data_IF_249332951850
#
_entry.id   IF_249332951850
#
_cell.length_a   1.000
_cell.length_b   1.000
_cell.length_c   1.000
_cell.angle_alpha   90.00
_cell.angle_beta   90.00
_cell.angle_gamma   90.00
#
_symmetry.space_group_name_H-M   'P 1'
#
loop_
_entity.id
_entity.type
_entity.pdbx_description
1 polymer ?
#
# COMPACT_ATOMS: atom_id res chain seq x y z
N UNK A 1 1.38 15.87 -17.74
CA UNK A 1 2.03 16.65 -16.89
C UNK A 1 3.26 15.91 -15.94
N UNK A 2 4.36 16.14 -15.99
CA UNK A 2 5.36 15.71 -15.04
C UNK A 2 4.50 15.34 -13.66
N UNK A 3 5.33 13.78 -13.46
CA UNK A 3 5.10 13.61 -12.23
C UNK A 3 6.79 13.69 -11.51
N UNK A 4 6.77 14.01 -10.58
CA UNK A 4 8.39 13.99 -10.08
C UNK A 4 8.41 13.57 -8.62
N UNK A 5 9.64 12.64 -8.24
CA UNK A 5 9.87 12.12 -6.90
C UNK A 5 10.10 12.78 -6.12
N UNK A 6 9.59 13.58 -4.53
CA UNK A 6 10.50 14.07 -3.86
C UNK A 6 11.00 13.19 -2.80
N UNK A 7 12.25 13.47 -2.53
CA UNK A 7 12.67 12.66 -1.15
C UNK A 7 12.61 13.50 0.43
N UNK A 8 12.17 12.92 1.34
CA UNK A 8 11.49 13.20 2.60
C UNK A 8 12.13 12.64 4.00
N UNK A 9 12.25 13.32 4.91
CA UNK A 9 12.31 12.80 5.86
C UNK A 9 11.58 11.25 6.33
N UNK A 10 12.60 10.30 6.96
CA UNK A 10 11.47 9.32 7.02
C UNK A 10 10.58 9.35 8.00
N UNK A 11 9.14 8.69 7.82
CA UNK A 11 8.37 8.92 8.44
C UNK A 11 7.10 10.18 8.63
N UNK A 12 7.93 11.37 7.88
CA UNK A 12 7.27 12.71 7.53
C UNK A 12 6.71 12.76 6.10
N UNK A 13 6.45 11.64 5.41
CA UNK A 13 6.01 11.19 4.30
C UNK A 13 4.74 12.07 3.71
N UNK A 14 3.81 11.69 4.80
CA UNK A 14 2.18 12.50 4.94
C UNK A 14 2.36 13.85 5.36
N UNK A 15 3.38 14.30 5.94
CA UNK A 15 3.65 15.65 6.60
C UNK A 15 3.63 16.31 5.72
N UNK A 16 4.60 15.94 4.76
CA UNK A 16 5.27 16.87 3.53
C UNK A 16 4.13 16.81 2.46
N UNK A 17 3.39 15.83 1.88
CA UNK A 17 2.21 15.77 1.48
C UNK A 17 0.95 16.73 1.55
N UNK A 18 0.81 16.33 2.47
CA UNK A 18 -0.27 17.71 3.65
C UNK A 18 0.42 19.20 3.57
N UNK A 19 1.58 19.65 3.70
CA UNK A 19 2.09 20.44 3.54
C UNK A 19 2.04 21.26 2.07
N UNK A 20 2.52 20.53 1.21
CA UNK A 20 2.72 20.88 -0.30
C UNK A 20 1.12 21.52 -0.67
N UNK A 21 -0.04 20.17 -0.52
CA UNK A 21 -1.46 19.93 -0.44
C UNK A 21 -2.16 21.45 0.12
N UNK A 22 -1.80 22.02 1.07
CA UNK A 22 -2.20 22.79 1.67
C UNK A 22 -2.04 24.33 1.14
N UNK A 23 -1.11 24.40 0.49
CA UNK A 23 -0.39 25.67 0.00
C UNK A 23 -1.12 25.72 -1.81
N UNK A 24 -2.20 25.24 -1.89
CA UNK A 24 -3.07 25.60 -2.94
C UNK A 24 -2.20 26.51 -4.37
N UNK A 25 -1.30 25.59 -4.31
CA UNK A 25 -0.11 26.56 -5.59
C UNK A 25 -0.68 25.72 -6.78
N UNK A 26 -1.21 26.80 -7.78
CA UNK A 26 -2.10 26.07 -8.97
C UNK A 26 -1.37 25.20 -10.13
N UNK A 27 0.23 25.50 -9.70
CA UNK A 27 1.06 24.86 -10.60
C UNK A 27 1.39 23.28 -10.10
N UNK A 28 1.03 23.34 -8.71
CA UNK A 28 0.97 21.40 -8.31
C UNK A 28 -0.36 21.55 -8.36
N UNK A 29 -0.66 20.37 -9.10
CA UNK A 29 -2.10 19.84 -9.83
C UNK A 29 -1.84 18.50 -8.80
N UNK A 30 -1.48 18.06 -8.26
CA UNK A 30 -1.36 16.49 -7.25
C UNK A 30 -0.03 15.93 -6.30
N UNK A 31 -0.94 15.52 -5.67
CA UNK A 31 0.11 14.90 -4.55
C UNK A 31 -0.10 13.03 -4.04
N UNK A 32 1.02 12.65 -4.13
CA UNK A 32 0.63 11.41 -3.63
C UNK A 32 1.83 10.31 -2.66
N UNK A 33 1.50 10.01 -1.62
CA UNK A 33 2.18 9.64 -0.35
C UNK A 33 2.19 8.35 -0.03
N UNK A 34 2.29 7.23 -0.95
CA UNK A 34 1.67 5.80 -1.08
C UNK A 34 2.58 5.52 0.37
N UNK A 35 2.02 3.79 1.13
CA UNK A 35 2.41 3.81 2.19
C UNK A 35 3.19 2.95 2.04
N UNK A 36 3.25 2.06 1.00
CA UNK A 36 4.59 1.30 0.00
C UNK A 36 5.99 2.13 -0.25
N UNK A 37 5.80 3.30 -0.06
CA UNK A 37 6.99 4.43 -0.44
C UNK A 37 7.34 4.92 0.52
N UNK A 38 8.74 4.47 1.10
CA UNK A 38 9.23 5.07 2.09
C UNK A 38 9.86 6.29 2.04
N UNK A 39 10.08 7.27 2.44
CA UNK A 39 10.95 8.61 2.48
C UNK A 39 10.56 9.44 1.27
N UNK A 40 9.80 9.01 0.58
CA UNK A 40 9.17 9.73 -0.94
C UNK A 40 7.87 10.15 -0.70
N UNK A 41 7.56 11.35 -1.39
CA UNK A 41 6.25 11.52 -2.34
C UNK A 41 6.52 11.53 -3.73
N UNK A 42 5.14 11.63 -4.23
CA UNK A 42 5.07 11.92 -5.83
C UNK A 42 4.11 13.04 -5.61
N UNK A 43 4.79 14.05 -7.09
CA UNK A 43 3.77 15.69 -6.70
C UNK A 43 3.92 15.84 -8.41
N UNK A 44 2.86 15.59 -8.41
CA UNK A 44 2.33 16.04 -10.46
C UNK A 44 2.21 18.08 -10.39
N UNK A 45 3.44 18.54 -11.25
CA UNK A 45 3.56 19.73 -11.12
C UNK A 45 4.22 20.23 -12.59
N UNK A 46 3.25 21.51 -12.74
CA UNK A 46 3.79 22.03 -14.12
C UNK A 46 5.52 21.67 -14.58
N UNK A 47 6.42 21.80 -13.63
CA UNK A 47 7.89 22.15 -13.95
C UNK A 47 8.66 22.15 -12.73
N UNK A 48 9.85 21.55 -12.98
CA UNK A 48 11.27 21.36 -11.57
C UNK A 48 11.44 22.66 -11.24
N UNK A 49 11.44 23.77 -11.74
CA UNK A 49 11.60 25.29 -10.87
C UNK A 49 10.39 25.41 -9.62
N UNK A 50 9.58 25.26 -10.11
CA UNK A 50 8.09 25.38 -9.69
C UNK A 50 7.92 24.75 -8.47
N UNK A 51 8.31 23.37 -8.54
CA UNK A 51 8.60 22.70 -7.68
C UNK A 51 9.83 22.47 -5.94
N UNK A 52 10.65 23.11 -6.64
CA UNK A 52 11.59 23.70 -6.03
C UNK A 52 11.22 24.75 -5.01
N UNK A 53 10.81 25.79 -5.58
CA UNK A 53 10.16 26.90 -4.96
C UNK A 53 8.91 26.58 -3.60
N UNK A 54 8.47 25.51 -3.96
CA UNK A 54 7.40 25.18 -3.02
C UNK A 54 8.01 24.71 -1.95
N UNK A 55 8.76 23.58 -1.86
CA UNK A 55 9.76 23.04 -1.39
C UNK A 55 10.69 23.69 -0.42
N UNK A 56 11.03 24.55 -1.19
CA UNK A 56 11.63 25.50 -0.04
C UNK A 56 11.46 26.07 1.53
N UNK A 57 9.87 26.30 1.95
CA UNK A 57 9.25 26.48 2.84
C UNK A 57 8.43 25.33 3.25
N UNK A 58 8.89 23.94 2.76
CA UNK A 58 8.73 22.90 3.09
C UNK A 58 9.99 22.12 4.30
N UNK A 59 9.08 22.21 5.82
CA UNK A 59 10.27 21.16 6.35
C UNK A 59 10.18 19.68 5.93
N UNK A 60 10.89 18.98 6.25
CA UNK A 60 11.23 17.49 6.03
C UNK A 60 11.46 17.18 4.37
N UNK A 61 10.83 18.37 3.35
CA UNK A 61 11.43 18.05 2.22
C UNK A 61 12.52 17.99 1.66
N UNK A 62 13.50 17.11 1.31
CA UNK A 62 14.89 17.23 1.36
C UNK A 62 14.87 17.36 -0.35
N UNK A 63 14.71 16.49 -1.57
CA UNK A 63 15.56 16.85 -3.01
C UNK A 63 14.29 16.49 -3.45
N UNK A 64 14.66 17.18 -4.88
CA UNK A 64 13.94 16.43 -5.96
C UNK A 64 14.61 15.13 -6.44
N UNK A 65 13.97 14.26 -7.13
CA UNK A 65 15.21 12.80 -7.30
C UNK A 65 15.27 13.17 -8.98
N UNK A 66 16.06 13.23 -9.82
CA UNK A 66 16.01 13.82 -11.19
C UNK A 66 15.73 12.50 -11.49
N UNK A 67 14.81 13.76 -13.39
CA UNK A 67 14.35 12.84 -14.33
C UNK A 67 12.54 13.04 -13.25
N UNK A 68 11.62 12.74 -14.79
CA UNK A 68 9.93 12.87 -14.37
C UNK A 68 9.41 10.97 -14.32
N UNK A 69 8.45 11.01 -13.29
CA UNK A 69 7.57 9.36 -14.17
C UNK A 69 6.80 9.70 -14.80
N UNK A 70 6.06 8.83 -15.15
CA UNK A 70 4.73 8.24 -16.63
C UNK A 70 3.02 7.94 -14.77
N UNK A 71 2.44 8.99 -15.27
CA UNK A 71 1.10 8.16 -14.92
C UNK A 71 1.06 6.51 -14.78
N UNK A 72 1.11 5.97 -16.15
CA UNK A 72 1.52 4.15 -15.94
C UNK A 72 2.63 3.70 -14.70
N UNK A 73 3.83 4.36 -14.33
CA UNK A 73 4.65 3.69 -13.37
C UNK A 73 3.76 4.08 -12.28
N UNK A 74 3.23 5.27 -11.97
CA UNK A 74 2.32 5.37 -10.47
C UNK A 74 1.37 4.36 -10.11
N UNK A 75 0.79 4.68 -11.23
CA UNK A 75 -0.36 3.57 -11.49
C UNK A 75 -0.57 2.54 -10.28
N UNK A 76 0.23 1.92 -10.19
CA UNK A 76 0.65 0.65 -9.20
C UNK A 76 0.03 0.98 -7.69
N UNK A 77 0.57 2.16 -7.21
CA UNK A 77 0.39 3.12 -6.20
C UNK A 77 -1.38 2.96 -5.80
N UNK A 78 -1.90 3.56 -7.17
CA UNK A 78 -3.39 4.02 -7.11
C UNK A 78 -4.13 2.59 -6.72
N UNK A 79 -3.57 2.17 -7.44
CA UNK A 79 -4.83 0.59 -7.53
C UNK A 79 -3.97 -0.65 -7.29
N UNK A 80 -3.91 -0.47 -5.53
CA UNK A 80 -2.89 -1.57 -5.05
C UNK A 80 -3.55 -3.17 -5.15
N UNK A 81 -2.76 -4.07 -5.23
CA UNK A 81 -3.21 -5.50 -4.92
C UNK A 81 -3.45 -5.71 -4.08
N UNK A 82 -4.25 -6.59 -4.02
CA UNK A 82 -5.43 -7.11 -2.73
C UNK A 82 -4.38 -8.30 -2.25
N UNK A 83 -4.17 -8.24 -0.98
CA UNK A 83 -3.56 -9.43 -0.13
C UNK A 83 -3.53 -10.73 -0.28
N UNK A 84 -5.14 -11.09 -0.80
CA UNK A 84 -5.53 -12.79 -0.96
C UNK A 84 -4.93 -12.93 -2.18
N UNK A 85 -4.12 -12.04 -3.23
CA UNK A 85 -3.68 -12.30 -4.30
C UNK A 85 -2.29 -13.39 -4.18
N UNK A 86 -2.37 -14.31 -4.66
CA UNK A 86 -1.23 -15.83 -4.38
C UNK A 86 -1.60 -16.49 -3.84
N UNK A 87 -2.88 -16.22 -2.79
CA UNK A 87 -3.54 -17.93 -1.97
C UNK A 87 -4.60 -18.12 -3.15
N UNK A 88 -4.56 -19.35 -2.48
CA UNK A 88 -5.23 -19.84 -3.38
C UNK A 88 -6.32 -21.27 -2.62
N UNK A 89 -7.92 -21.72 -3.05
CA UNK A 89 -8.39 -22.81 -2.61
C UNK A 89 -7.82 -23.80 -1.78
N UNK A 90 -7.80 -24.14 -0.20
CA UNK A 90 -6.88 -25.40 0.08
C UNK A 90 -5.67 -25.91 0.39
N UNK A 91 -4.92 -23.96 0.46
CA UNK A 91 -3.84 -23.61 0.68
C UNK A 91 -4.07 -23.70 2.35
N UNK A 92 -2.77 -24.24 3.32
CA UNK A 92 -2.83 -23.88 4.60
C UNK A 92 -2.02 -22.56 5.03
N UNK A 93 -2.54 -22.02 5.80
CA UNK A 93 -2.57 -20.77 6.39
C UNK A 93 -2.31 -20.64 8.38
N UNK A 94 -1.26 -19.39 8.64
CA UNK A 94 -1.40 -19.32 9.99
C UNK A 94 -2.12 -17.67 10.07
N UNK A 95 -2.96 -17.91 11.16
CA UNK A 95 -3.87 -16.39 11.16
C UNK A 95 -2.76 -15.94 12.05
N UNK A 96 -2.64 -14.44 11.87
CA UNK A 96 -1.76 -13.79 12.48
C UNK A 96 -1.84 -12.25 13.22
N UNK A 97 -3.25 -12.22 13.23
CA UNK A 97 -4.13 -11.72 13.64
C UNK A 97 -5.09 -11.70 13.97
N UNK A 98 -5.78 -10.74 14.98
CA UNK A 98 -7.10 -11.40 15.55
C UNK A 98 -7.28 -12.28 16.53
N UNK A 99 -8.33 -12.38 16.99
CA UNK A 99 -9.33 -13.73 18.17
C UNK A 99 -8.49 -14.83 17.96
N UNK A 100 -7.97 -15.39 16.91
CA UNK A 100 -7.24 -16.95 16.34
C UNK A 100 -5.78 -16.52 16.20
N UNK A 101 -5.19 -15.68 16.08
CA UNK A 101 -4.10 -15.58 16.22
C UNK A 101 -3.02 -16.50 16.31
N UNK A 102 -2.17 -17.26 15.88
CA UNK A 102 -1.87 -18.14 15.89
C UNK A 102 -2.08 -20.34 15.35
N UNK A 103 -3.62 -19.91 15.32
CA UNK A 103 -3.82 -21.35 14.53
C UNK A 103 -3.78 -20.93 13.25
N UNK A 104 -4.00 -22.72 13.11
CA UNK A 104 -3.78 -23.23 11.38
C UNK A 104 -4.62 -23.73 10.82
N UNK A 105 -5.26 -23.20 9.44
CA UNK A 105 -6.31 -22.75 8.86
C UNK A 105 -6.61 -23.72 7.49
N UNK A 106 -7.29 -23.79 6.71
CA UNK A 106 -7.39 -24.49 5.60
C UNK A 106 -8.03 -23.58 4.45
N UNK A 107 -7.75 -23.06 3.49
CA UNK A 107 -8.68 -21.69 2.65
C UNK A 107 -9.42 -21.92 2.28
N UNK A 108 -11.00 -22.19 2.33
CA UNK A 108 -12.25 -22.93 1.66
C UNK A 108 -12.55 -22.00 0.48
N UNK A 109 -12.22 -20.53 0.67
CA UNK A 109 -13.08 -19.15 -0.37
C UNK A 109 -12.25 -18.28 -0.16
N UNK A 110 -12.22 -17.31 -1.24
CA UNK A 110 -11.42 -16.45 -1.37
C UNK A 110 -12.64 -15.45 -2.06
N UNK A 111 -12.62 -14.36 -1.71
CA UNK A 111 -13.11 -12.79 -2.28
C UNK A 111 -12.37 -11.62 -2.32
N UNK A 112 -11.48 -11.50 -4.02
CA UNK A 112 -10.74 -11.15 -3.62
C UNK A 112 -10.96 -9.80 -3.77
N UNK A 113 -12.41 -9.27 -4.72
CA UNK A 113 -13.08 -8.30 -4.14
C UNK A 113 -13.07 -7.11 -2.99
N UNK A 114 -13.30 -7.89 -2.23
CA UNK A 114 -13.45 -7.88 -0.57
C UNK A 114 -12.52 -8.05 0.08
N UNK A 115 -11.00 -8.31 -0.21
CA UNK A 115 -9.90 -8.82 0.28
C UNK A 115 -10.06 -9.63 1.07
N UNK A 116 -10.86 -10.27 0.98
CA UNK A 116 -11.15 -11.61 2.17
C UNK A 116 -10.81 -12.89 2.04
N UNK A 117 -11.16 -13.99 2.97
CA UNK A 117 -10.83 -15.08 3.06
C UNK A 117 -11.26 -15.91 3.88
N UNK A 118 -12.47 -17.01 3.29
CA UNK A 118 -12.52 -17.57 4.08
C UNK A 118 -12.17 -18.90 4.59
N UNK A 119 -11.70 -19.36 5.91
CA UNK A 119 -11.14 -20.56 6.42
C UNK A 119 -11.62 -21.10 7.30
N UNK A 120 -10.96 -22.74 7.44
CA UNK A 120 -11.62 -23.26 8.30
C UNK A 120 -10.58 -23.82 9.26
N UNK A 121 -10.70 -23.69 10.80
CA UNK A 121 -9.55 -23.80 11.37
C UNK A 121 -9.23 -25.70 11.51
N UNK A 122 -8.44 -25.83 11.83
CA UNK A 122 -8.11 -27.50 11.89
C UNK A 122 -8.28 -27.93 13.40
N UNK A 123 -8.05 -27.32 14.09
CA UNK A 123 -8.00 -27.76 15.17
C UNK A 123 -9.72 -27.78 15.88
N UNK A 124 -10.59 -27.16 15.40
CA UNK A 124 -12.01 -27.21 15.84
C UNK A 124 -12.97 -28.53 15.79
N UNK A 125 -13.11 -29.02 17.02
CA UNK A 125 -13.95 -30.17 16.96
C UNK A 125 -15.28 -30.26 15.67
N UNK A 126 -15.31 -29.36 15.80
CA UNK A 126 -16.61 -28.86 14.41
C UNK A 126 -16.34 -27.76 13.89
N UNK A 127 -16.31 -28.25 12.42
CA UNK A 127 -16.14 -27.35 11.40
C UNK A 127 -16.48 -25.69 11.34
N UNK A 128 -15.75 -24.99 11.61
CA UNK A 128 -16.11 -23.26 11.67
C UNK A 128 -15.13 -22.58 11.21
N UNK A 129 -16.64 -22.13 9.92
CA UNK A 129 -16.28 -21.14 8.89
C UNK A 129 -15.46 -19.98 9.40
N UNK A 130 -14.33 -18.85 9.02
CA UNK A 130 -14.18 -18.18 9.69
C UNK A 130 -13.73 -17.16 8.57
N UNK A 131 -14.27 -16.18 8.60
CA UNK A 131 -13.95 -15.01 7.30
C UNK A 131 -13.00 -13.73 7.83
N UNK A 132 -11.84 -13.84 7.27
CA UNK A 132 -10.80 -13.04 7.75
C UNK A 132 -10.35 -12.14 6.70
N UNK A 133 -10.02 -10.68 6.85
CA UNK A 133 -8.98 -10.37 5.74
C UNK A 133 -7.54 -11.27 5.73
N UNK A 134 -6.99 -10.80 4.30
CA UNK A 134 -6.11 -11.07 3.41
C UNK A 134 -4.39 -11.03 4.09
N UNK A 135 -4.40 -9.53 4.65
CA UNK A 135 -3.38 -9.37 5.59
C UNK A 135 -3.34 -9.92 6.91
N UNK A 136 -4.35 -10.57 7.58
CA UNK A 136 -4.52 -11.50 8.90
C UNK A 136 -3.77 -12.62 8.83
N UNK A 137 -3.35 -13.31 7.72
CA UNK A 137 -3.17 -14.68 7.24
C UNK A 137 -1.73 -15.03 6.50
N UNK A 138 -1.43 -16.11 6.76
CA UNK A 138 0.10 -16.08 6.37
C UNK A 138 0.04 -17.61 5.84
N UNK A 139 0.66 -17.39 4.32
CA UNK A 139 0.70 -19.00 4.00
C UNK A 139 1.82 -19.41 4.09
N UNK A 140 1.58 -20.89 4.67
CA UNK A 140 2.30 -22.08 5.21
C UNK A 140 3.25 -22.92 4.16
N UNK A 141 1.63 -23.60 3.79
CA UNK A 141 1.74 -24.72 2.43
C UNK A 141 1.34 -24.08 1.00
N UNK A 142 1.13 -24.45 -0.25
CA UNK A 142 1.21 -24.23 -1.22
C UNK A 142 0.27 -25.33 -1.63
N UNK A 143 -1.08 -25.68 -1.71
CA UNK A 143 -1.25 -27.18 -2.42
C UNK A 143 -1.08 -27.02 -4.35
N UNK A 144 0.33 -27.69 -5.00
CA UNK A 144 0.79 -27.49 -5.98
C UNK A 144 0.95 -26.36 -6.59
N UNK A 145 2.15 -26.03 -5.82
CA UNK A 145 2.54 -24.39 -6.96
C UNK A 145 4.33 -24.73 -7.07
#
# INVERSE_FOLDING_TARGET
MPIFAVKTTASQERTVADMIANREEEEVHAVLAPDSLTSYVMVEADNNAVLERVLEEIPHARSIVPGTSSLTEVEHFLSPTPDVEGIAESDIVELIAGPFKGEKARVQRIDEGKDQVTVELYEATVPIPVTVRGDQIRVLDSDER
#
